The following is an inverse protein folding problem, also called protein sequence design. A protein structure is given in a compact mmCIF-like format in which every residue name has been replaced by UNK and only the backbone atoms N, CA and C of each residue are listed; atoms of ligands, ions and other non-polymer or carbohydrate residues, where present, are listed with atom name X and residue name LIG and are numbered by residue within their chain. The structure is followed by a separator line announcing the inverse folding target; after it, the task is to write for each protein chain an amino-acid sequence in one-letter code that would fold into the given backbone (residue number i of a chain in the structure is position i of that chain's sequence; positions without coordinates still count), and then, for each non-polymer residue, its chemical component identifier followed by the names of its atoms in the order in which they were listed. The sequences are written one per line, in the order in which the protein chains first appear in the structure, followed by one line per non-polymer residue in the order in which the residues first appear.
data_IF_279760608134
#
_entry.id   IF_279760608134
#
_cell.length_a   1.000
_cell.length_b   1.000
_cell.length_c   1.000
_cell.angle_alpha   90.00
_cell.angle_beta   90.00
_cell.angle_gamma   90.00
#
_symmetry.space_group_name_H-M   'P 1'
#
loop_
_entity.id
_entity.type
_entity.pdbx_description
1 polymer ?
#
# COMPACT_ATOMS: atom_id res chain seq x y z
N UNK A 1 5.23 15.46 -22.36
CA UNK A 1 3.98 15.17 -23.26
C UNK A 1 3.61 13.97 -22.87
N UNK A 2 2.02 13.52 -22.01
CA UNK A 2 2.18 12.30 -21.80
C UNK A 2 2.27 10.85 -22.85
N UNK A 3 2.67 9.87 -22.83
CA UNK A 3 2.58 8.87 -23.54
C UNK A 3 1.40 7.98 -23.72
N UNK A 4 0.31 8.65 -23.00
CA UNK A 4 -0.69 7.94 -22.60
C UNK A 4 -2.09 8.91 -22.48
N UNK A 5 -2.54 8.99 -23.93
CA UNK A 5 -3.92 10.01 -23.72
C UNK A 5 -5.68 9.72 -22.68
N UNK A 6 -5.04 7.75 -22.72
CA UNK A 6 -6.37 7.69 -21.97
C UNK A 6 -5.77 7.92 -20.09
N UNK A 7 -4.95 7.85 -19.76
CA UNK A 7 -4.06 8.24 -18.71
C UNK A 7 -4.22 9.72 -18.18
N UNK A 8 -4.50 10.78 -18.82
CA UNK A 8 -4.40 12.00 -19.46
C UNK A 8 -6.15 12.13 -19.12
N UNK A 9 -6.30 11.64 -19.51
CA UNK A 9 -8.72 11.79 -19.57
C UNK A 9 -9.00 11.00 -18.17
N UNK A 10 -8.25 9.80 -17.56
CA UNK A 10 -8.58 9.28 -16.26
C UNK A 10 -8.02 10.24 -15.01
N UNK A 11 -6.71 10.45 -15.30
CA UNK A 11 -6.39 11.14 -14.38
C UNK A 11 -6.44 12.71 -13.99
N UNK A 12 -6.75 13.56 -15.04
CA UNK A 12 -7.22 14.78 -14.92
C UNK A 12 -8.63 14.61 -14.74
N UNK A 13 -9.67 13.81 -14.33
CA UNK A 13 -10.83 13.58 -14.22
C UNK A 13 -11.01 13.23 -12.29
N UNK A 14 -9.97 12.97 -12.10
CA UNK A 14 -10.08 12.48 -10.27
C UNK A 14 -9.61 13.64 -9.61
N UNK A 15 -9.97 14.11 -9.09
CA UNK A 15 -9.82 15.34 -7.86
C UNK A 15 -9.16 14.20 -7.17
N UNK A 16 -7.86 15.24 -5.72
CA UNK A 16 -8.36 14.68 -4.69
C UNK A 16 -8.83 13.63 -3.81
N UNK A 17 -10.39 14.88 -3.42
CA UNK A 17 -11.27 14.36 -3.34
C UNK A 17 -12.12 12.98 -3.63
N UNK A 18 -11.93 12.56 -5.24
CA UNK A 18 -12.10 11.36 -5.71
C UNK A 18 -11.39 10.38 -5.60
N UNK A 19 -10.31 10.48 -5.26
CA UNK A 19 -9.19 9.38 -5.01
C UNK A 19 -9.50 9.21 -3.58
N UNK A 20 -9.49 10.27 -3.16
CA UNK A 20 -10.21 9.92 -1.47
C UNK A 20 -11.27 8.78 -1.42
N UNK A 21 -12.60 9.30 -2.17
CA UNK A 21 -13.52 8.49 -2.09
C UNK A 21 -13.67 7.20 -2.39
N UNK A 22 -12.98 7.60 -3.96
CA UNK A 22 -12.65 5.81 -4.97
C UNK A 22 -11.73 4.72 -3.63
N UNK A 23 -10.59 5.49 -3.20
CA UNK A 23 -10.10 4.66 -1.93
C UNK A 23 -11.16 4.25 -1.25
N UNK A 24 -12.00 4.94 -0.18
CA UNK A 24 -13.03 5.29 0.70
C UNK A 24 -13.77 3.85 -0.25
N UNK A 25 -14.18 3.88 -1.18
CA UNK A 25 -15.14 2.78 -1.50
C UNK A 25 -14.31 1.73 -2.09
N UNK A 26 -13.25 1.68 -2.82
CA UNK A 26 -12.44 0.20 -2.55
C UNK A 26 -12.29 -0.79 -0.96
N UNK A 27 -11.73 -0.01 -0.08
CA UNK A 27 -11.96 -0.43 1.04
C UNK A 27 -13.06 -0.48 1.85
N UNK A 28 -14.14 -0.39 1.71
CA UNK A 28 -15.11 -0.63 2.21
C UNK A 28 -15.42 -2.01 1.36
N UNK A 29 -15.14 -2.51 0.97
CA UNK A 29 -14.92 -3.69 -0.32
C UNK A 29 -16.34 -3.21 -1.65
N UNK A 30 -16.34 -2.35 -1.62
CA UNK A 30 -17.20 -1.70 -3.26
C UNK A 30 -16.19 -1.72 -4.00
N UNK A 31 -16.94 -2.05 -5.43
CA UNK A 31 -16.04 -1.74 -6.51
C UNK A 31 -15.66 0.03 -6.81
N UNK A 32 -14.23 0.08 -7.22
CA UNK A 32 -13.67 1.50 -7.20
C UNK A 32 -12.18 1.66 -7.80
N UNK A 33 -12.53 2.75 -8.48
CA UNK A 33 -11.29 2.84 -9.80
C UNK A 33 -10.92 4.35 -9.70
N UNK A 34 -9.25 3.89 -9.60
CA UNK A 34 -8.39 4.76 -9.46
C UNK A 34 -6.94 4.94 -10.46
N UNK A 35 -6.69 6.03 -10.71
CA UNK A 35 -5.62 5.87 -11.04
C UNK A 35 -4.01 6.69 -10.73
N UNK A 36 -2.86 5.91 -10.15
CA UNK A 36 -1.92 5.61 -9.23
C UNK A 36 -0.43 5.91 -10.51
N UNK A 37 0.09 7.34 -10.37
CA UNK A 37 1.13 7.95 -11.14
C UNK A 37 2.12 7.15 -10.87
N UNK A 38 2.88 6.52 -12.10
CA UNK A 38 3.90 5.47 -12.11
C UNK A 38 5.60 6.92 -12.30
N UNK A 39 6.26 6.64 -11.58
CA UNK A 39 7.35 7.69 -11.67
C UNK A 39 8.41 6.25 -11.80
N UNK A 40 9.56 7.03 -12.53
CA UNK A 40 11.10 6.90 -12.66
C UNK A 40 11.84 7.49 -12.74
N UNK A 41 12.73 7.52 -11.70
CA UNK A 41 14.04 8.08 -11.63
C UNK A 41 14.75 8.35 -12.66
N UNK A 42 14.91 9.67 -13.16
CA UNK A 42 16.38 9.97 -14.08
C UNK A 42 16.57 11.19 -13.98
N UNK A 43 18.76 11.00 -13.20
CA UNK A 43 19.13 11.54 -12.92
C UNK A 43 18.64 12.04 -11.52
N UNK A 44 18.37 13.34 -10.87
CA UNK A 44 17.92 13.89 -9.65
C UNK A 44 16.19 14.17 -10.33
N UNK A 45 15.31 13.72 -10.72
CA UNK A 45 14.40 13.84 -11.82
C UNK A 45 13.41 12.79 -11.24
N UNK A 46 12.13 13.00 -11.15
CA UNK A 46 10.80 11.94 -11.38
C UNK A 46 10.14 12.40 -12.58
N UNK A 47 10.25 11.65 -13.12
CA UNK A 47 9.78 11.54 -14.78
C UNK A 47 8.54 10.50 -14.27
N UNK A 48 6.98 11.35 -14.94
CA UNK A 48 6.12 10.52 -14.96
C UNK A 48 5.70 9.70 -16.55
N UNK A 49 6.18 8.31 -16.17
CA UNK A 49 6.29 7.32 -17.21
C UNK A 49 4.39 7.00 -17.61
N UNK A 50 3.67 7.04 -16.65
CA UNK A 50 2.07 6.64 -16.70
C UNK A 50 1.55 6.15 -16.00
N UNK A 51 0.78 5.74 -15.43
CA UNK A 51 -0.07 5.12 -14.55
C UNK A 51 -0.28 3.80 -14.46
N UNK A 52 -0.94 3.70 -13.12
CA UNK A 52 -1.44 2.20 -13.12
C UNK A 52 -3.23 2.58 -12.59
N UNK A 53 -3.58 2.42 -13.74
CA UNK A 53 -5.42 1.78 -13.19
C UNK A 53 -5.59 0.73 -12.26
N UNK A 54 -5.89 0.92 -11.11
CA UNK A 54 -6.14 0.25 -10.23
C UNK A 54 -7.82 0.23 -9.76
N UNK A 55 -8.43 -1.62 -10.72
CA UNK A 55 -9.60 -1.52 -10.07
C UNK A 55 -9.74 -2.23 -8.52
N UNK A 56 -10.41 -2.31 -7.71
CA UNK A 56 -10.44 -2.62 -6.58
C UNK A 56 -12.51 -3.28 -6.70
N UNK A 57 -12.48 -4.92 -6.92
CA UNK A 57 -13.71 -5.37 -7.16
C UNK A 57 -13.55 -5.90 -5.88
N UNK A 58 -14.68 -6.16 -4.72
CA UNK A 58 -14.78 -7.37 -3.47
C UNK A 58 -14.07 -8.87 -4.19
N UNK A 59 -14.29 -9.01 -5.60
CA UNK A 59 -13.62 -10.41 -5.95
C UNK A 59 -12.77 -10.20 -6.94
N UNK A 60 -11.85 -9.10 -7.19
CA UNK A 60 -10.79 -8.72 -8.03
C UNK A 60 -10.28 -7.47 -7.97
N UNK A 61 -9.15 -7.31 -7.62
CA UNK A 61 -7.75 -6.46 -8.15
C UNK A 61 -7.35 -6.44 -9.02
N UNK A 62 -7.94 -5.54 -10.04
CA UNK A 62 -7.22 -5.93 -11.55
C UNK A 62 -6.35 -4.69 -11.99
N UNK A 63 -5.24 -4.77 -12.31
CA UNK A 63 -3.96 -4.05 -12.92
C UNK A 63 -4.29 -3.97 -14.29
N UNK A 64 -4.90 -2.69 -15.10
CA UNK A 64 -4.83 -2.83 -16.66
C UNK A 64 -3.57 -2.42 -16.84
N UNK A 65 -3.34 -3.52 -18.22
CA UNK A 65 -2.05 -3.21 -18.70
C UNK A 65 -1.82 -2.38 -19.90
N UNK A 66 -1.53 -1.02 -19.50
CA UNK A 66 -0.97 0.18 -19.97
C UNK A 66 0.56 0.58 -19.62
N UNK A 67 1.26 0.46 -18.53
CA UNK A 67 2.23 0.41 -18.27
C UNK A 67 3.68 -0.70 -18.09
N UNK A 68 3.94 -0.81 -19.01
CA UNK A 68 5.36 -1.50 -19.26
C UNK A 68 6.32 -0.76 -17.77
N UNK A 69 6.05 -1.25 -16.15
CA UNK A 69 6.97 -0.87 -15.55
C UNK A 69 8.23 -1.62 -15.57
N UNK A 70 8.90 -0.15 -15.77
CA UNK A 70 10.58 -0.43 -16.01
C UNK A 70 11.39 -0.75 -15.13
N UNK A 71 12.61 -0.75 -14.95
CA UNK A 71 13.18 -1.31 -13.66
C UNK A 71 13.19 0.26 -12.87
N UNK A 72 13.07 0.13 -11.68
CA UNK A 72 13.01 1.37 -10.91
C UNK A 72 11.87 2.05 -10.68
N UNK A 73 10.22 1.73 -11.50
CA UNK A 73 8.96 1.76 -11.79
C UNK A 73 8.51 2.31 -10.03
N UNK A 74 7.70 3.34 -9.73
CA UNK A 74 6.97 3.22 -8.25
C UNK A 74 5.97 4.08 -8.50
N UNK A 75 5.26 4.33 -7.19
CA UNK A 75 4.20 5.55 -7.32
C UNK A 75 4.80 6.04 -5.73
N UNK A 76 3.57 7.38 -5.31
CA UNK A 76 4.20 7.95 -3.78
C UNK A 76 2.88 8.37 -3.74
N UNK A 77 2.49 8.08 -2.15
CA UNK A 77 1.09 8.20 -1.90
C UNK A 77 1.16 9.00 -0.36
N UNK A 78 0.22 9.59 0.11
CA UNK A 78 -0.55 10.64 -0.96
C UNK A 78 0.54 11.20 -2.30
N UNK A 79 -0.31 12.16 -3.21
CA UNK A 79 0.22 12.85 -4.38
C UNK A 79 0.25 14.32 -3.74
N UNK A 80 1.24 14.98 -4.18
CA UNK A 80 1.36 16.65 -3.55
C UNK A 80 0.20 17.41 -4.62
N UNK A 81 0.02 18.49 -3.93
CA UNK A 81 -0.85 19.43 -5.08
C UNK A 81 0.27 19.75 -6.03
N UNK A 82 1.18 19.96 -5.85
CA UNK A 82 2.79 20.61 -6.81
C UNK A 82 3.08 19.27 -7.11
N UNK A 83 2.85 18.09 -7.40
CA UNK A 83 3.05 17.11 -8.37
C UNK A 83 2.29 17.21 -9.40
N UNK A 84 0.75 17.36 -8.80
CA UNK A 84 -0.29 17.42 -9.63
C UNK A 84 -0.47 17.95 -10.37
N UNK A 85 0.01 19.14 -10.15
CA UNK A 85 0.15 20.39 -11.28
C UNK A 85 1.60 20.36 -12.17
N UNK A 86 2.65 19.94 -11.85
CA UNK A 86 3.40 19.47 -12.68
C UNK A 86 3.11 18.37 -13.68
N UNK A 87 2.89 17.29 -12.91
CA UNK A 87 1.77 16.30 -13.38
C UNK A 87 1.56 16.91 -15.07
N UNK A 88 -0.15 17.46 -14.25
CA UNK A 88 -1.04 18.00 -15.70
C UNK A 88 0.04 18.84 -16.83
N UNK A 89 0.92 20.02 -16.26
CA UNK A 89 2.28 20.56 -17.49
C UNK A 89 2.65 20.09 -18.01
N UNK A 90 3.04 18.33 -17.43
CA UNK A 90 4.38 17.83 -18.18
C UNK A 90 5.38 18.32 -17.79
N UNK A 91 5.61 18.53 -16.77
CA UNK A 91 6.81 19.21 -16.11
C UNK A 91 7.73 18.29 -15.42
N UNK A 92 9.32 18.36 -15.25
CA UNK A 92 9.58 17.39 -14.45
C UNK A 92 9.62 17.89 -13.06
N UNK A 93 9.12 16.51 -12.23
CA UNK A 93 9.55 16.46 -10.98
C UNK A 93 10.80 16.74 -10.35
N UNK A 94 10.88 17.16 -8.87
CA UNK A 94 12.40 16.58 -8.13
C UNK A 94 11.69 16.05 -6.53
N UNK A 95 13.10 16.11 -6.40
CA UNK A 95 12.82 15.40 -4.92
C UNK A 95 11.60 16.28 -4.10
N UNK A 96 11.71 17.38 -3.99
CA UNK A 96 11.44 18.92 -3.19
C UNK A 96 9.84 18.71 -3.69
N UNK A 97 9.09 18.12 -4.67
CA UNK A 97 7.75 18.37 -4.93
C UNK A 97 7.10 16.84 -4.43
N UNK A 98 7.70 15.96 -3.77
CA UNK A 98 7.17 14.95 -2.94
C UNK A 98 6.61 15.22 -1.48
N UNK A 99 5.94 14.93 -0.77
CA UNK A 99 5.64 14.89 0.32
C UNK A 99 6.88 14.81 1.19
N UNK A 100 7.50 15.79 2.60
CA UNK A 100 8.30 15.96 3.34
C UNK A 100 7.53 14.43 4.34
N UNK A 101 8.83 13.84 4.94
CA UNK A 101 8.29 12.79 5.32
C UNK A 101 8.23 13.38 6.84
N UNK A 102 8.85 14.48 7.27
CA UNK A 102 8.62 15.14 8.46
C UNK A 102 7.42 15.38 8.87
N UNK A 103 6.76 15.65 7.88
CA UNK A 103 4.84 15.75 8.10
C UNK A 103 4.25 14.62 8.22
N UNK A 104 5.04 13.83 7.86
CA UNK A 104 4.41 12.09 7.67
C UNK A 104 5.63 11.59 9.31
N UNK A 105 5.48 12.07 10.57
CA UNK A 105 6.54 11.23 11.34
C UNK A 105 7.81 10.59 11.30
N UNK A 106 8.26 11.31 10.33
CA UNK A 106 9.63 10.92 9.35
C UNK A 106 9.10 9.60 8.83
N UNK A 107 8.23 8.64 8.49
CA UNK A 107 8.08 7.17 8.41
C UNK A 107 7.64 7.50 6.89
N UNK A 108 8.02 6.43 6.41
CA UNK A 108 7.95 5.78 4.93
C UNK A 108 7.44 4.29 4.69
N UNK A 109 6.79 4.12 4.31
CA UNK A 109 6.54 2.93 3.51
C UNK A 109 6.45 2.03 2.19
N UNK A 110 7.53 1.51 2.10
CA UNK A 110 7.77 0.96 0.82
C UNK A 110 7.00 -0.44 0.92
N UNK A 111 5.95 -0.55 -0.18
CA UNK A 111 5.53 -1.73 -0.33
C UNK A 111 5.41 -2.53 -1.28
N UNK A 112 5.02 -3.93 -1.97
CA UNK A 112 5.16 -4.00 -3.29
C UNK A 112 4.14 -4.08 -3.94
N UNK A 113 2.93 -4.07 -3.57
CA UNK A 113 1.61 -3.83 -4.70
C UNK A 113 1.04 -2.47 -3.96
N UNK A 114 0.04 -1.73 -4.96
CA UNK A 114 -0.89 -1.02 -4.94
C UNK A 114 -1.73 -1.37 -4.04
N UNK A 115 -2.84 -2.31 -4.37
CA UNK A 115 -3.45 -2.83 -3.24
C UNK A 115 -3.06 -3.08 -1.62
N UNK A 116 -1.87 -3.17 -1.30
CA UNK A 116 -1.14 -3.39 -0.23
C UNK A 116 -1.14 -1.70 0.42
N UNK A 117 -0.80 -0.76 -0.55
CA UNK A 117 -0.67 1.04 -0.36
C UNK A 117 -1.72 1.45 -0.18
N UNK A 118 -2.90 1.04 -0.35
CA UNK A 118 -4.10 1.53 -0.21
C UNK A 118 -4.86 1.55 1.36
N UNK A 119 -4.15 -0.23 1.27
CA UNK A 119 -4.98 -0.88 3.01
C UNK A 119 -3.77 -0.11 3.91
N UNK A 120 -2.87 0.25 3.89
CA UNK A 120 -2.20 0.80 4.42
C UNK A 120 -2.27 2.54 4.57
N UNK A 121 -2.64 2.80 3.47
CA UNK A 121 -2.78 4.57 3.49
C UNK A 121 -3.86 4.18 4.68
N UNK A 122 -5.07 3.59 4.14
CA UNK A 122 -6.18 3.42 5.25
C UNK A 122 -6.24 3.63 6.41
N UNK A 123 -5.45 2.55 7.02
CA UNK A 123 -5.24 2.12 8.13
C UNK A 123 -4.25 3.10 8.26
N UNK A 124 -3.18 3.28 8.80
CA UNK A 124 -2.31 4.39 9.52
C UNK A 124 -2.72 5.86 9.51
N UNK A 125 -4.17 6.37 8.26
CA UNK A 125 -4.31 7.47 8.17
C UNK A 125 -3.47 8.07 7.34
N UNK A 126 -3.19 9.33 6.86
CA UNK A 126 -2.30 10.11 6.46
C UNK A 126 -1.02 10.41 7.41
N UNK A 127 -0.69 9.11 8.02
CA UNK A 127 0.53 9.63 8.79
C UNK A 127 2.03 8.77 8.26
N UNK A 128 1.84 8.12 7.04
CA UNK A 128 3.03 7.61 6.52
C UNK A 128 2.73 7.89 4.88
N UNK A 129 4.01 8.50 4.19
CA UNK A 129 4.21 8.33 3.02
C UNK A 129 4.15 6.34 2.69
N UNK A 130 3.14 6.44 1.48
CA UNK A 130 3.43 4.96 1.02
C UNK A 130 3.50 5.04 0.02
N UNK A 131 4.80 3.98 -0.59
CA UNK A 131 5.42 3.68 -1.85
C UNK A 131 5.49 2.22 -2.26
N UNK A 132 4.41 2.07 -3.56
CA UNK A 132 4.59 1.09 -4.17
C UNK A 132 5.64 0.89 -5.09
N UNK A 133 6.18 -0.11 -5.33
CA UNK A 133 7.16 -0.58 -5.94
C UNK A 133 6.67 -1.47 -7.05
N UNK A 134 5.35 -1.89 -7.54
CA UNK A 134 4.91 -2.91 -8.54
C UNK A 134 5.44 -4.08 -8.31
N UNK A 135 6.39 -4.63 -8.61
CA UNK A 135 7.38 -5.64 -8.49
C UNK A 135 8.48 -6.01 -7.12
N UNK A 136 8.71 -6.61 -6.58
CA UNK A 136 9.44 -7.48 -5.78
C UNK A 136 10.99 -6.58 -6.05
N UNK A 137 11.65 -6.76 -7.44
CA UNK A 137 12.91 -6.50 -8.02
C UNK A 137 12.77 -4.74 -7.79
N UNK A 138 12.12 -4.14 -7.64
CA UNK A 138 11.91 -2.76 -7.66
C UNK A 138 12.20 -2.31 -5.88
N UNK A 139 11.80 -3.32 -4.61
CA UNK A 139 11.35 -2.80 -3.66
C UNK A 139 12.59 -2.16 -3.21
N UNK A 140 14.20 -2.70 -3.61
CA UNK A 140 15.65 -2.23 -3.07
C UNK A 140 15.43 -0.67 -3.17
N UNK A 141 14.93 -0.68 -4.62
CA UNK A 141 15.46 0.92 -5.54
C UNK A 141 14.77 1.82 -4.66
N UNK A 142 13.17 1.39 -4.35
CA UNK A 142 12.58 2.05 -4.07
C UNK A 142 13.03 2.59 -2.32
N UNK A 143 13.09 1.41 -1.71
CA UNK A 143 13.65 1.95 -0.34
C UNK A 143 14.84 2.72 -0.30
N UNK A 144 15.96 2.43 -1.42
CA UNK A 144 17.05 3.65 -1.32
C UNK A 144 16.71 5.30 -1.59
N UNK A 145 15.23 5.29 -2.88
CA UNK A 145 15.37 6.85 -3.10
C UNK A 145 14.77 7.20 -1.87
N UNK A 146 13.95 6.41 -1.17
CA UNK A 146 13.15 6.73 1.12
C UNK A 146 14.54 7.63 1.54
N UNK A 147 15.43 6.32 1.62
CA UNK A 147 16.43 6.90 2.40
C UNK A 147 17.39 7.76 1.71
N UNK A 148 17.85 7.80 0.54
CA UNK A 148 18.84 9.05 0.18
C UNK A 148 18.31 10.11 -0.69
N UNK A 149 17.13 10.08 -0.88
CA UNK A 149 16.57 11.38 -1.58
C UNK A 149 15.28 12.06 -1.24
N UNK A 150 14.34 11.23 -0.21
CA UNK A 150 13.63 12.06 0.64
C UNK A 150 14.22 12.06 2.20
N UNK A 151 15.67 11.46 2.31
CA UNK A 151 15.73 11.29 3.88
C UNK A 151 15.06 10.78 4.80
N UNK A 152 14.14 9.94 4.34
CA UNK A 152 13.50 9.63 5.14
C UNK A 152 13.96 8.40 7.07
N UNK A 153 14.12 9.16 7.83
CA UNK A 153 14.47 8.57 9.26
C UNK A 153 14.06 6.79 9.36
N UNK A 154 12.94 6.77 9.60
CA UNK A 154 11.91 5.73 9.46
C UNK A 154 11.26 5.05 8.12
N UNK A 155 12.26 3.77 7.41
CA UNK A 155 11.71 2.89 7.02
C UNK A 155 11.33 1.52 6.91
N UNK A 156 9.57 1.42 6.56
CA UNK A 156 9.30 0.27 7.13
C UNK A 156 9.08 -0.58 5.65
N UNK A 157 9.39 -2.10 5.41
CA UNK A 157 8.92 -2.46 4.22
C UNK A 157 8.64 -3.94 4.19
N UNK A 158 6.88 -3.57 3.86
CA UNK A 158 5.79 -4.36 3.93
C UNK A 158 5.46 -5.24 2.41
N UNK A 159 5.81 -6.36 2.77
CA UNK A 159 5.96 -7.76 1.74
C UNK A 159 4.57 -8.07 1.60
N UNK A 160 4.38 -8.44 0.14
CA UNK A 160 2.93 -9.33 -0.45
C UNK A 160 3.31 -10.48 0.28
N UNK A 161 2.18 -11.52 0.17
CA UNK A 161 2.12 -12.70 0.64
C UNK A 161 2.51 -13.78 -0.49
N UNK A 162 3.98 -13.03 -1.12
CA UNK A 162 4.57 -14.79 -1.77
C UNK A 162 6.06 -14.59 -1.38
N UNK A 163 7.09 -15.59 -1.41
CA UNK A 163 7.97 -15.96 -0.97
C UNK A 163 9.03 -14.54 -1.63
N UNK A 164 8.62 -14.65 -2.75
CA UNK A 164 9.89 -13.07 -3.54
C UNK A 164 9.19 -12.16 -2.95
N UNK A 165 8.26 -11.37 -2.44
CA UNK A 165 7.85 -10.49 -2.08
C UNK A 165 8.84 -10.61 -0.57
N UNK A 166 8.37 -11.53 0.29
CA UNK A 166 8.76 -11.52 1.47
C UNK A 166 10.72 -11.54 1.42
N UNK A 167 11.10 -12.26 0.39
CA UNK A 167 12.53 -12.13 0.34
C UNK A 167 13.27 -10.45 0.06
N UNK A 168 12.49 -10.38 -0.79
CA UNK A 168 12.58 -8.85 -1.81
C UNK A 168 12.59 -7.53 -0.13
N UNK A 169 11.55 -7.75 0.07
CA UNK A 169 10.85 -7.05 1.31
C UNK A 169 12.48 -7.06 2.35
N UNK A 170 13.02 -7.73 2.68
CA UNK A 170 14.12 -8.31 3.31
C UNK A 170 15.11 -7.78 2.78
N UNK A 171 15.79 -8.04 1.48
CA UNK A 171 16.95 -7.67 1.01
C UNK A 171 16.71 -5.52 0.67
N UNK A 172 15.94 -5.23 0.83
CA UNK A 172 15.44 -3.95 0.66
C UNK A 172 15.32 -3.22 1.64
N UNK A 173 14.75 -3.71 3.28
CA UNK A 173 15.34 -3.05 4.43
C UNK A 173 16.70 -3.37 4.55
N UNK A 174 17.56 -4.44 4.38
CA UNK A 174 18.95 -4.72 4.39
C UNK A 174 19.67 -3.88 3.73
N UNK A 175 19.26 -3.01 2.58
CA UNK A 175 20.15 -2.39 1.99
C UNK A 175 20.39 -0.63 2.59
N UNK A 176 18.84 -0.22 3.12
CA UNK A 176 18.36 0.93 4.29
C UNK A 176 18.82 1.21 5.56
N UNK A 177 18.97 -0.07 6.03
CA UNK A 177 19.46 -0.25 7.67
C UNK A 177 17.71 -0.30 8.34
N UNK A 178 16.32 -0.13 7.41
CA UNK A 178 15.34 -0.35 7.74
C UNK A 178 14.46 -1.42 8.69
N UNK A 179 13.10 -1.58 8.61
CA UNK A 179 12.53 -2.57 9.27
C UNK A 179 11.57 -3.32 8.50
N UNK A 180 11.35 -4.38 8.47
CA UNK A 180 10.36 -5.19 7.77
C UNK A 180 8.81 -5.41 8.62
N UNK A 181 7.58 -5.34 8.27
CA UNK A 181 6.63 -5.79 8.70
C UNK A 181 6.57 -7.25 8.60
N UNK A 182 5.98 -7.88 9.91
CA UNK A 182 5.52 -8.99 9.90
C UNK A 182 4.11 -9.21 9.83
N UNK A 183 3.55 -9.68 8.60
CA UNK A 183 1.69 -9.17 8.61
C UNK A 183 1.58 -10.77 8.41
N UNK A 184 0.36 -11.18 9.35
CA UNK A 184 -0.36 -12.24 9.74
C UNK A 184 -0.85 -12.44 8.60
N UNK A 185 -0.72 -12.78 7.47
CA UNK A 185 -1.53 -13.55 5.60
C UNK A 185 -2.26 -14.70 5.88
N UNK A 186 -3.25 -15.03 5.79
CA UNK A 186 -4.20 -15.77 5.53
C UNK A 186 -3.81 -16.76 4.43
N UNK A 187 -4.30 -17.67 3.97
CA UNK A 187 -3.68 -19.24 3.13
C UNK A 187 -3.91 -18.31 1.68
N UNK A 188 -5.22 -17.97 1.20
CA UNK A 188 -5.96 -17.18 0.21
C UNK A 188 -5.68 -15.85 0.26
N UNK A 189 -5.15 -14.67 0.62
CA UNK A 189 -4.74 -13.70 1.20
C UNK A 189 -3.19 -13.06 0.38
N UNK A 190 -3.29 -12.27 -0.81
CA UNK A 190 -2.34 -12.59 -1.76
C UNK A 190 -1.86 -10.96 -1.11
N UNK A 191 -2.33 -10.05 -0.55
CA UNK A 191 -1.71 -8.68 -0.24
C UNK A 191 -2.90 -8.36 0.73
N UNK A 192 -2.56 -6.69 1.51
CA UNK A 192 -3.05 -6.70 2.42
C UNK A 192 -4.31 -6.16 1.95
N UNK A 193 -4.96 -6.00 1.07
CA UNK A 193 -6.01 -5.14 0.93
C UNK A 193 -7.25 -7.13 0.52
N UNK A 194 -6.34 -8.11 0.39
CA UNK A 194 -7.32 -9.37 0.87
C UNK A 194 -7.48 -9.85 2.06
N UNK A 195 -6.37 -9.38 3.06
CA UNK A 195 -6.54 -9.26 4.57
C UNK A 195 -7.73 -8.28 5.10
N UNK A 196 -7.77 -7.41 4.28
CA UNK A 196 -8.91 -6.03 4.94
C UNK A 196 -10.37 -6.99 4.09
N UNK A 197 -10.34 -7.56 3.04
CA UNK A 197 -11.82 -8.01 2.23
C UNK A 197 -12.55 -8.80 3.18
N UNK A 198 -11.29 -9.61 4.01
CA UNK A 198 -11.77 -10.83 4.97
C UNK A 198 -12.19 -10.30 6.25
N UNK A 199 -11.60 -9.23 6.71
CA UNK A 199 -11.96 -8.46 7.41
C UNK A 199 -13.70 -7.94 7.42
N UNK A 200 -13.71 -7.40 6.52
CA UNK A 200 -15.25 -7.21 5.65
C UNK A 200 -15.86 -7.84 6.16
N UNK A 201 -15.68 -9.27 5.05
CA UNK A 201 -16.24 -10.30 5.09
C UNK A 201 -16.94 -10.85 6.56
N UNK A 202 -16.02 -11.03 7.31
CA UNK A 202 -16.36 -11.40 9.30
C UNK A 202 -17.20 -10.28 9.44
N UNK A 203 -16.80 -8.89 9.54
CA UNK A 203 -18.33 -7.77 10.10
C UNK A 203 -19.32 -7.84 9.94
N UNK A 204 -19.59 -7.91 7.97
CA UNK A 204 -20.84 -8.33 7.56
C UNK A 204 -21.38 -9.34 7.95
N UNK A 205 -20.65 -10.84 8.75
CA UNK A 205 -21.52 -11.82 9.12
C UNK A 205 -21.84 -11.55 10.29
N UNK A 206 -20.66 -10.84 11.43
CA UNK A 206 -21.48 -10.31 12.60
C UNK A 206 -22.51 -9.46 12.61
N UNK A 207 -22.72 -8.21 11.54
CA UNK A 207 -23.92 -7.46 11.46
C UNK A 207 -24.37 -7.22 10.31
N UNK A 208 -25.42 -8.12 9.65
CA UNK A 208 -25.45 -8.73 8.26
C UNK A 208 -26.52 -7.91 7.93
N UNK A 209 -27.23 -6.62 8.23
CA UNK A 209 -28.12 -5.74 8.18
C UNK A 209 -27.82 -4.55 9.97
N UNK A 210 -27.36 -3.62 9.25
CA UNK A 210 -27.51 -2.65 10.36
C UNK A 210 -28.97 -1.56 10.32
N UNK A 211 -29.53 -2.25 11.24
CA UNK A 211 -31.21 -2.05 11.81
C UNK A 211 -30.69 -0.37 12.26
N UNK A 212 -29.75 -0.75 13.10
CA UNK A 212 -29.47 1.09 13.81
C UNK A 212 -28.30 1.21 13.45
N UNK A 213 -28.26 2.75 13.80
CA UNK A 213 -26.79 3.62 13.75
C UNK A 213 -25.17 2.77 14.76
N UNK A 214 -26.52 2.32 16.13
CA UNK A 214 -25.28 1.30 16.91
C UNK A 214 -24.98 0.34 16.15
N UNK A 215 -25.56 -0.59 15.15
CA UNK A 215 -24.85 -1.46 14.67
C UNK A 215 -23.90 -0.96 13.59
N UNK A 216 -24.05 -0.18 13.28
CA UNK A 216 -22.69 0.31 11.86
C UNK A 216 -21.86 0.90 12.83
N UNK A 217 -21.96 1.52 13.62
CA UNK A 217 -20.80 2.18 14.39
C UNK A 217 -19.93 0.94 14.83
N UNK A 218 -20.49 -0.35 15.14
CA UNK A 218 -20.36 -1.59 15.92
C UNK A 218 -19.31 -2.06 14.23
N UNK A 219 -20.04 -2.67 13.29
CA UNK A 219 -19.38 -2.82 12.22
C UNK A 219 -18.15 -2.32 11.73
N UNK A 220 -18.25 -0.88 11.94
CA UNK A 220 -17.38 0.15 11.72
C UNK A 220 -15.71 0.24 12.68
N UNK A 221 -16.06 -0.10 14.04
CA UNK A 221 -15.45 -0.43 15.21
C UNK A 221 -14.45 -1.67 14.88
N UNK A 222 -15.47 -3.20 14.41
CA UNK A 222 -14.61 -4.23 14.07
C UNK A 222 -13.82 -4.08 12.92
N UNK A 223 -14.12 -3.42 12.07
CA UNK A 223 -13.36 -3.34 11.11
C UNK A 223 -12.12 -1.92 10.66
N UNK A 224 -12.40 -1.18 11.99
CA UNK A 224 -11.15 -0.29 12.35
C UNK A 224 -9.89 -0.94 13.66
N UNK A 225 -10.73 -2.39 14.03
CA UNK A 225 -10.52 -2.62 15.24
C UNK A 225 -8.91 -3.97 14.37
N UNK A 226 -9.57 -4.64 13.35
CA UNK A 226 -8.95 -5.49 11.77
C UNK A 226 -8.52 -4.66 11.29
N UNK A 227 -8.41 -3.70 11.00
CA UNK A 227 -6.98 -2.60 9.98
C UNK A 227 -6.15 -2.33 10.99
N UNK A 228 -6.16 -2.17 12.44
CA UNK A 228 -5.47 -2.02 13.63
C UNK A 228 -4.39 -2.75 13.78
N UNK A 229 -4.79 -4.36 14.13
CA UNK A 229 -4.50 -5.10 14.45
C UNK A 229 -3.91 -5.69 13.21
N UNK A 230 -4.13 -5.71 12.37
CA UNK A 230 -3.56 -6.93 11.36
C UNK A 230 -2.63 -5.62 10.11
N UNK A 231 -2.82 -4.24 10.31
CA UNK A 231 -2.04 -3.33 9.43
C UNK A 231 -1.43 -2.81 9.87
N UNK A 232 -1.90 -1.95 11.25
CA UNK A 232 -1.21 -0.28 11.94
C UNK A 232 -0.31 -1.00 12.47
N UNK A 233 -0.26 -2.00 13.76
CA UNK A 233 0.39 -2.66 14.70
C UNK A 233 1.59 -3.17 14.48
N UNK A 234 1.40 -3.94 13.01
CA UNK A 234 2.68 -4.94 12.30
C UNK A 234 3.68 -3.67 11.94
N UNK A 235 2.82 -2.68 11.60
CA UNK A 235 3.76 -1.25 10.83
C UNK A 235 4.71 -0.86 12.03
N UNK A 236 3.51 -0.62 12.94
CA UNK A 236 4.61 0.44 13.88
C UNK A 236 5.44 -0.50 14.46
N UNK A 237 4.88 -1.88 14.79
CA UNK A 237 6.08 -2.80 15.65
C UNK A 237 7.00 -3.42 14.60
N UNK A 238 7.06 -3.11 13.58
CA UNK A 238 7.97 -3.65 12.54
C UNK A 238 9.43 -3.65 13.31
N UNK A 239 10.14 -4.76 12.96
CA UNK A 239 11.24 -5.22 13.47
C UNK A 239 12.40 -4.64 12.36
N UNK A 240 13.86 -4.53 12.94
CA UNK A 240 14.85 -4.40 12.20
C UNK A 240 14.73 -5.53 11.31
N UNK A 241 15.39 -5.83 9.94
CA UNK A 241 15.72 -6.23 9.21
C UNK A 241 16.50 -8.01 9.41
N UNK A 242 16.83 -7.44 10.30
CA UNK A 242 18.29 -8.74 11.45
C UNK A 242 17.37 -9.86 12.33
N UNK A 243 16.37 -9.09 12.58
CA UNK A 243 15.25 -10.09 13.31
C UNK A 243 14.08 -10.75 12.79
N UNK A 244 13.83 -10.46 11.73
CA UNK A 244 13.41 -11.05 10.84
C UNK A 244 13.70 -11.78 10.06
N UNK A 245 12.86 -13.23 9.97
CA UNK A 245 13.53 -14.73 9.51
C UNK A 245 13.11 -14.40 7.62
N UNK A 246 13.88 -14.76 7.10
CA UNK A 246 13.72 -14.77 5.58
C UNK A 246 13.91 -15.88 5.39
N UNK A 247 12.01 -16.02 4.67
CA UNK A 247 11.53 -17.47 4.21
C UNK A 247 12.66 -17.67 3.32
N UNK A 248 13.30 -19.45 4.13
CA UNK A 248 13.79 -20.14 2.76
C UNK A 248 13.06 -21.21 2.43
N UNK A 249 13.13 -21.39 1.39
CA UNK A 249 12.41 -21.86 0.24
C UNK A 249 12.84 -23.60 1.04
N UNK A 250 12.25 -24.52 1.69
CA UNK A 250 11.83 -25.30 2.25
C UNK A 250 10.45 -26.64 1.07
N UNK A 251 11.38 -26.82 0.61
CA UNK A 251 10.46 -28.12 -0.03
C UNK A 251 9.97 -29.02 1.18
N UNK A 252 8.88 -28.39 2.10
CA UNK A 252 7.91 -29.03 3.07
C UNK A 252 6.71 -27.82 2.93
N UNK A 253 5.57 -28.85 3.24
CA UNK A 253 4.15 -27.89 3.60
C UNK A 253 4.24 -27.21 4.20
N UNK A 254 3.42 -26.29 4.11
CA UNK A 254 2.99 -25.34 5.06
C UNK A 254 2.29 -25.90 6.33
N UNK A 255 3.14 -24.90 7.00
CA UNK A 255 2.82 -25.32 8.64
C UNK A 255 1.15 -24.07 8.65
N UNK A 256 -0.03 -24.21 8.69
CA UNK A 256 -0.83 -23.63 8.85
C UNK A 256 -1.35 -23.34 10.34
N UNK A 257 -0.39 -22.02 10.82
CA UNK A 257 -0.64 -21.11 11.60
C UNK A 257 -1.87 -20.82 11.69
N UNK A 258 -3.32 -21.53 11.93
CA UNK A 258 -4.49 -20.93 12.19
C UNK A 258 -4.45 -20.22 13.85
N UNK A 259 -4.20 -18.36 13.87
CA UNK A 259 -4.75 -18.21 15.33
C UNK A 259 -6.18 -17.33 14.59
N UNK A 260 -7.14 -18.52 15.16
CA UNK A 260 -8.34 -17.77 15.26
C UNK A 260 -8.08 -16.52 15.78
N UNK A 261 -8.92 -15.64 15.43
CA UNK A 261 -8.98 -14.29 16.73
C UNK A 261 -9.97 -14.53 17.21
N UNK A 262 -9.14 -14.70 18.33
CA UNK A 262 -10.02 -14.61 19.85
C UNK A 262 -10.86 -13.59 20.47
N UNK A 263 -11.60 -13.71 19.97
CA UNK A 263 -12.91 -12.72 20.62
C UNK A 263 -12.57 -12.65 22.19
N UNK A 264 -12.58 -11.76 22.38
CA UNK A 264 -12.42 -11.01 23.84
C UNK A 264 -14.54 -10.79 24.04
N UNK A 265 -15.06 -12.13 24.27
CA UNK A 265 -16.38 -11.69 24.67
C UNK A 265 -16.60 -11.81 26.44
N UNK A 266 -16.15 -10.37 26.64
CA UNK A 266 -16.37 -10.48 28.10
C UNK A 266 -17.79 -9.60 28.10
N UNK A 267 -18.45 -10.08 29.16
CA UNK A 267 -19.92 -10.10 29.35
C UNK A 267 -19.89 -8.75 30.17
#
# INVERSE_FOLDING_TARGET
MFKNPEFEADFGKQSPEFTRQAMAAAMRGEPAQFAVPVFRVVGETLRLDGAQKVEVNPDKAAIYPGSQFGAASFSIIPVTETMRFKMMAGEPMTAKDAPDPVEFGNQVVVTHSVASALAIYHATGERAIVLPSFTPDNMKSVAEFAKNTLKAKDIVVVPDNTVASKRAAHEAARAVDGKVAQIDYGPEQKNLLGVMAEAHKWADKLFPAPETVLDEVRRDKTLQDAAKRTIREPIANAQKWDKVPVPTLVQGRPVSVQRQPMADIER
#
